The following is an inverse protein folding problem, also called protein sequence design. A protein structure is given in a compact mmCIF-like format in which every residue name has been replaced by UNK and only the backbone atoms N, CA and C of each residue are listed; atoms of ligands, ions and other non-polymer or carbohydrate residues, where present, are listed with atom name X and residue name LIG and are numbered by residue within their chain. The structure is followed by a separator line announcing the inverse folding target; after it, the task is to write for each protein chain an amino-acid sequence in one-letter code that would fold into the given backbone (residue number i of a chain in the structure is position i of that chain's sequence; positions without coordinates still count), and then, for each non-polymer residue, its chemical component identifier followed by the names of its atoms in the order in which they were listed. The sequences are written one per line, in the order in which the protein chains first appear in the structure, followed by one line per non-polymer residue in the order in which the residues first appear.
data_IF_388917211087
#
_entry.id   IF_388917211087
#
_cell.length_a   1.000
_cell.length_b   1.000
_cell.length_c   1.000
_cell.angle_alpha   90.00
_cell.angle_beta   90.00
_cell.angle_gamma   90.00
#
_symmetry.space_group_name_H-M   'P 1'
#
loop_
_entity.id
_entity.type
_entity.pdbx_description
1 polymer ?
#
# COMPACT_ATOMS: atom_id res chain seq x y z
N UNK A 1 -20.12 -2.54 25.13
CA UNK A 1 -19.04 -2.79 23.73
C UNK A 1 -18.05 -3.26 23.09
N UNK A 2 -17.96 -4.36 22.81
CA UNK A 2 -16.03 -5.03 22.82
C UNK A 2 -15.90 -4.37 21.51
N UNK A 3 -14.37 -4.52 21.64
CA UNK A 3 -13.78 -3.32 21.39
C UNK A 3 -13.51 -4.92 19.86
N UNK A 4 -13.41 -4.10 18.51
CA UNK A 4 -13.48 -4.70 17.33
C UNK A 4 -11.92 -5.02 17.33
N UNK A 5 -11.35 -6.32 17.56
CA UNK A 5 -10.02 -6.73 16.96
C UNK A 5 -9.75 -6.42 15.68
N UNK A 6 -8.02 -6.07 15.55
CA UNK A 6 -7.65 -5.93 14.55
C UNK A 6 -7.60 -6.82 13.54
N UNK A 7 -7.55 -6.97 12.34
CA UNK A 7 -7.41 -8.08 11.49
C UNK A 7 -5.76 -9.01 11.64
N UNK A 8 -5.34 -9.62 11.89
CA UNK A 8 -4.11 -10.16 12.09
C UNK A 8 -3.59 -10.98 10.45
N UNK A 9 -2.85 -10.11 9.87
CA UNK A 9 -2.29 -10.92 9.06
C UNK A 9 -1.28 -12.31 9.07
N UNK A 10 -1.32 -13.61 9.07
CA UNK A 10 -0.30 -14.66 9.30
C UNK A 10 -0.18 -14.91 7.50
N UNK A 11 1.36 -14.65 7.95
CA UNK A 11 2.16 -15.21 6.69
C UNK A 11 2.65 -16.65 6.83
N UNK A 12 2.15 -17.60 6.24
CA UNK A 12 2.95 -18.59 5.85
C UNK A 12 4.17 -18.88 4.90
N UNK A 13 5.32 -18.97 5.62
CA UNK A 13 6.15 -19.59 4.66
C UNK A 13 6.26 -21.20 4.24
N UNK A 14 6.04 -21.48 3.01
CA UNK A 14 6.34 -22.74 2.79
C UNK A 14 7.71 -23.17 2.54
N UNK A 15 8.26 -23.57 3.36
CA UNK A 15 9.56 -24.47 3.27
C UNK A 15 9.78 -25.61 2.46
N UNK A 16 10.20 -25.22 1.49
CA UNK A 16 10.58 -26.35 1.04
C UNK A 16 11.53 -27.51 0.38
N UNK A 17 11.22 -28.10 1.37
CA UNK A 17 11.80 -29.53 1.26
C UNK A 17 11.04 -30.85 0.10
N UNK A 18 11.98 -31.44 -1.10
CA UNK A 18 11.42 -31.85 -2.39
C UNK A 18 10.53 -32.63 -1.56
N UNK A 19 9.20 -32.28 -2.45
CA UNK A 19 8.18 -32.82 -2.70
C UNK A 19 7.75 -33.43 -4.29
N UNK A 20 7.83 -34.16 -4.87
CA UNK A 20 7.15 -34.46 -6.37
C UNK A 20 5.81 -34.70 -6.14
N UNK A 21 4.91 -34.28 -6.79
CA UNK A 21 3.05 -34.13 -6.94
C UNK A 21 3.02 -33.35 -6.17
N UNK A 22 1.56 -33.09 -6.54
CA UNK A 22 0.73 -32.02 -6.11
C UNK A 22 0.37 -31.98 -4.45
N UNK A 23 0.82 -30.92 -4.08
CA UNK A 23 0.72 -30.65 -2.94
C UNK A 23 -0.34 -30.18 -2.43
N UNK A 24 -1.55 -30.56 -1.85
CA UNK A 24 -2.73 -30.06 -1.16
C UNK A 24 -2.74 -29.91 0.58
N UNK A 25 -2.72 -28.39 0.97
CA UNK A 25 -2.82 -28.37 2.37
C UNK A 25 -4.74 -28.13 3.19
N UNK A 26 -4.88 -28.36 3.73
CA UNK A 26 -5.81 -28.18 4.45
C UNK A 26 -5.77 -26.96 5.72
N UNK A 27 -6.20 -25.65 6.04
CA UNK A 27 -6.01 -25.36 6.45
C UNK A 27 -7.12 -25.15 7.51
N UNK A 28 -6.93 -25.35 8.71
CA UNK A 28 -7.81 -25.37 10.08
C UNK A 28 -7.99 -23.96 10.41
N UNK A 29 -9.38 -22.92 10.09
CA UNK A 29 -8.84 -21.76 10.90
C UNK A 29 -10.40 -21.75 11.73
N UNK A 30 -9.61 -21.68 12.99
CA UNK A 30 -10.86 -21.51 14.35
C UNK A 30 -10.97 -20.12 14.57
N UNK A 31 -12.01 -19.62 14.28
CA UNK A 31 -12.54 -18.38 15.00
C UNK A 31 -13.04 -18.80 16.04
N UNK A 32 -12.91 -17.65 17.28
CA UNK A 32 -13.35 -18.06 18.45
C UNK A 32 -14.64 -16.81 18.95
N UNK A 33 -14.39 -15.69 18.24
CA UNK A 33 -15.30 -14.63 18.26
C UNK A 33 -15.74 -13.89 17.06
N UNK A 34 -17.18 -13.73 17.08
CA UNK A 34 -17.86 -13.66 17.25
C UNK A 34 -18.79 -14.51 18.22
N UNK A 35 -19.06 -15.66 17.81
CA UNK A 35 -19.06 -16.79 17.93
C UNK A 35 -17.59 -17.83 17.40
N UNK A 36 -18.01 -19.05 18.16
CA UNK A 36 -16.84 -20.18 18.10
C UNK A 36 -17.22 -20.74 16.34
N UNK A 37 -16.50 -20.99 15.31
CA UNK A 37 -16.54 -21.31 14.35
C UNK A 37 -15.04 -21.93 13.84
N UNK A 38 -14.84 -23.17 12.89
CA UNK A 38 -14.15 -23.96 12.71
C UNK A 38 -14.73 -24.02 10.81
N UNK A 39 -13.64 -23.01 10.10
CA UNK A 39 -13.75 -23.06 8.59
C UNK A 39 -12.36 -23.82 8.09
N UNK A 40 -12.24 -24.03 7.23
CA UNK A 40 -11.68 -25.63 6.53
C UNK A 40 -10.78 -24.88 5.59
N UNK A 41 -9.99 -24.43 4.56
CA UNK A 41 -9.77 -23.59 3.71
C UNK A 41 -8.53 -24.73 2.97
N UNK A 42 -9.37 -25.27 1.81
CA UNK A 42 -8.35 -25.81 0.94
C UNK A 42 -7.18 -25.52 0.01
N UNK A 43 -6.25 -25.00 0.42
CA UNK A 43 -5.33 -25.00 -0.63
C UNK A 43 -4.75 -26.27 -1.73
N UNK A 44 -4.58 -25.61 -2.64
CA UNK A 44 -4.51 -26.83 -3.89
C UNK A 44 -2.92 -26.34 -4.49
N UNK A 45 -1.94 -26.86 -4.14
CA UNK A 45 -0.23 -26.38 -5.44
C UNK A 45 0.09 -27.46 -6.15
N UNK A 46 0.31 -27.09 -7.53
CA UNK A 46 0.73 -28.03 -8.28
C UNK A 46 2.24 -27.45 -8.85
N UNK A 47 2.75 -28.04 -8.98
CA UNK A 47 4.17 -27.88 -9.31
C UNK A 47 4.50 -28.55 -10.29
N UNK A 48 4.32 -27.57 -11.89
CA UNK A 48 4.69 -28.48 -13.40
C UNK A 48 6.21 -28.21 -13.23
N UNK A 49 6.87 -28.76 -13.95
CA UNK A 49 7.61 -29.34 -14.51
C UNK A 49 8.14 -28.51 -16.05
N UNK A 50 6.80 -28.92 -16.45
CA UNK A 50 6.69 -28.08 -18.01
C UNK A 50 6.31 -27.10 -18.38
N UNK A 51 6.27 -26.19 -17.39
CA UNK A 51 6.39 -24.67 -17.62
C UNK A 51 7.32 -23.88 -16.68
N UNK A 52 8.14 -22.76 -16.69
CA UNK A 52 9.10 -22.64 -16.06
C UNK A 52 8.72 -20.73 -16.21
N UNK A 53 8.95 -20.33 -14.72
CA UNK A 53 9.17 -18.87 -15.11
C UNK A 53 10.58 -18.28 -14.52
N UNK A 54 11.58 -17.78 -15.71
CA UNK A 54 12.65 -17.28 -14.97
C UNK A 54 13.13 -15.77 -14.88
N UNK A 55 13.24 -15.11 -14.03
CA UNK A 55 13.10 -15.14 -12.56
C UNK A 55 11.63 -15.54 -11.94
N UNK A 56 11.68 -16.41 -11.84
CA UNK A 56 10.41 -17.09 -10.62
C UNK A 56 9.15 -15.98 -10.20
N UNK A 57 9.54 -14.92 -9.82
CA UNK A 57 8.81 -13.51 -9.70
C UNK A 57 9.25 -12.58 -10.09
N UNK A 58 8.79 -11.26 -10.32
CA UNK A 58 9.54 -10.04 -10.94
C UNK A 58 10.03 -9.29 -9.68
N UNK A 59 10.96 -8.95 -9.45
CA UNK A 59 11.16 -8.41 -8.18
C UNK A 59 11.59 -6.52 -8.52
N UNK A 60 11.15 -5.86 -8.72
CA UNK A 60 11.18 -4.01 -9.28
C UNK A 60 12.24 -3.46 -8.16
N UNK A 61 12.24 -3.63 -6.81
CA UNK A 61 12.80 -3.06 -5.47
C UNK A 61 11.97 -1.91 -5.05
N UNK A 62 12.33 -0.75 -4.86
CA UNK A 62 12.15 0.60 -4.62
C UNK A 62 11.72 1.43 -6.29
N UNK A 63 11.12 1.72 -6.48
CA UNK A 63 10.35 2.86 -7.47
C UNK A 63 9.56 4.13 -7.12
N UNK A 64 10.61 5.01 -7.25
CA UNK A 64 9.96 6.37 -7.38
C UNK A 64 8.67 6.79 -7.89
N UNK A 65 7.93 7.17 -7.09
CA UNK A 65 6.58 7.64 -7.36
C UNK A 65 6.77 8.81 -8.92
N UNK A 66 6.03 8.84 -9.19
CA UNK A 66 5.86 9.46 -10.40
C UNK A 66 6.73 8.71 -11.58
N UNK A 67 7.25 7.70 -11.19
CA UNK A 67 8.51 6.78 -12.35
C UNK A 67 7.53 5.70 -12.52
N UNK A 68 8.04 5.28 -13.83
CA UNK A 68 7.46 4.22 -14.57
C UNK A 68 8.66 3.08 -14.48
N UNK A 69 8.59 2.07 -14.00
CA UNK A 69 9.58 0.70 -13.45
C UNK A 69 9.16 -0.22 -15.24
N UNK A 70 10.05 -1.13 -15.63
CA UNK A 70 10.36 -1.89 -16.23
C UNK A 70 10.58 -3.33 -15.72
N UNK A 71 10.62 -4.67 -15.74
CA UNK A 71 11.62 -6.04 -15.61
C UNK A 71 10.53 -6.94 -16.86
N UNK A 72 11.51 -7.62 -16.53
CA UNK A 72 11.16 -9.10 -17.77
C UNK A 72 11.72 -10.26 -17.35
N UNK A 73 11.09 -11.23 -17.50
CA UNK A 73 11.45 -12.73 -17.53
C UNK A 73 10.77 -13.35 -18.51
N UNK A 74 11.56 -14.39 -18.66
CA UNK A 74 11.60 -15.42 -19.77
C UNK A 74 10.39 -16.52 -18.98
N UNK A 75 9.80 -16.91 -19.82
CA UNK A 75 8.20 -18.10 -19.74
C UNK A 75 9.02 -19.24 -20.63
N UNK A 76 9.49 -20.45 -20.00
CA UNK A 76 9.91 -21.53 -21.33
C UNK A 76 8.50 -22.29 -20.84
N UNK A 77 8.35 -23.38 -21.93
CA UNK A 77 7.34 -24.41 -21.60
C UNK A 77 7.96 -25.29 -22.67
N UNK A 78 7.79 -26.77 -21.76
CA UNK A 78 8.47 -28.16 -23.11
C UNK A 78 7.26 -29.20 -22.56
N UNK A 79 6.71 -29.35 -24.10
CA UNK A 79 5.96 -30.48 -24.00
C UNK A 79 4.77 -30.16 -25.55
N UNK A 80 3.45 -29.90 -25.68
CA UNK A 80 2.57 -29.43 -26.37
C UNK A 80 3.47 -28.33 -27.38
N UNK A 81 3.55 -28.77 -28.63
CA UNK A 81 4.54 -28.08 -29.93
C UNK A 81 3.15 -26.98 -30.31
N UNK A 82 2.05 -26.72 -29.67
CA UNK A 82 0.89 -25.82 -29.82
C UNK A 82 0.26 -24.85 -28.54
N UNK A 83 1.61 -25.15 -27.74
CA UNK A 83 1.02 -24.09 -26.57
C UNK A 83 1.21 -23.14 -26.48
N UNK A 84 0.60 -22.48 -26.18
CA UNK A 84 0.28 -20.69 -26.34
C UNK A 84 -0.28 -19.69 -25.02
N UNK A 85 0.81 -18.77 -24.61
CA UNK A 85 -0.01 -17.65 -23.96
C UNK A 85 -1.45 -17.20 -24.64
N UNK A 86 -2.37 -16.78 -23.82
CA UNK A 86 -3.37 -16.47 -24.72
C UNK A 86 -4.18 -14.95 -24.64
N UNK A 87 -3.72 -14.51 -22.92
CA UNK A 87 -4.01 -13.59 -22.73
C UNK A 87 -3.01 -13.51 -21.15
N UNK A 88 -3.14 -12.21 -20.71
CA UNK A 88 -2.57 -11.92 -19.49
C UNK A 88 -3.23 -11.28 -18.60
N UNK A 89 -3.57 -11.24 -17.52
CA UNK A 89 -4.23 -10.57 -16.44
C UNK A 89 -3.59 -10.13 -15.23
N UNK A 90 -4.02 -9.12 -14.39
CA UNK A 90 -3.43 -8.08 -13.47
C UNK A 90 -5.05 -7.69 -12.82
N UNK A 91 -5.01 -7.61 -11.45
CA UNK A 91 -5.92 -7.27 -10.84
C UNK A 91 -5.86 -5.57 -10.30
N UNK A 92 -4.26 -5.48 -10.16
CA UNK A 92 -3.80 -4.08 -10.19
C UNK A 92 -3.77 -3.11 -11.31
N UNK A 93 -4.53 -2.05 -11.48
CA UNK A 93 -4.94 -1.29 -12.51
C UNK A 93 -3.33 -0.82 -13.01
N UNK A 94 -2.59 -0.56 -12.02
CA UNK A 94 -1.35 0.25 -12.49
C UNK A 94 0.08 -0.68 -12.53
N UNK A 95 -0.74 -1.98 -13.16
CA UNK A 95 0.49 -3.17 -13.38
C UNK A 95 0.34 -4.02 -14.81
N UNK A 96 0.75 -3.13 -15.88
CA UNK A 96 1.07 -3.95 -17.32
C UNK A 96 1.84 -5.10 -17.73
N UNK A 97 1.40 -5.77 -18.38
CA UNK A 97 2.58 -6.72 -19.01
C UNK A 97 2.08 -7.32 -20.27
N UNK A 98 3.39 -7.50 -20.92
CA UNK A 98 2.79 -8.79 -22.59
C UNK A 98 3.85 -9.30 -22.87
N UNK A 99 3.23 -10.71 -23.34
CA UNK A 99 4.41 -11.32 -23.51
C UNK A 99 4.86 -11.74 -24.96
N UNK A 100 5.66 -11.77 -25.66
CA UNK A 100 6.31 -11.69 -27.01
C UNK A 100 6.99 -13.11 -27.05
N UNK A 101 6.29 -14.05 -27.87
CA UNK A 101 7.09 -15.37 -28.83
C UNK A 101 8.41 -14.95 -29.15
N UNK A 102 9.44 -15.61 -28.42
CA UNK A 102 10.73 -15.83 -28.75
C UNK A 102 11.49 -16.60 -29.34
N UNK A 103 10.57 -18.13 -29.29
CA UNK A 103 11.52 -19.24 -29.88
C UNK A 103 9.89 -20.12 -30.06
N UNK A 104 9.73 -21.38 -31.09
CA UNK A 104 9.28 -22.15 -30.89
C UNK A 104 9.78 -23.34 -31.40
N UNK A 105 9.97 -24.72 -30.88
CA UNK A 105 11.07 -25.69 -32.07
C UNK A 105 10.79 -26.57 -31.35
N UNK A 106 10.73 -27.67 -31.53
CA UNK A 106 10.92 -29.29 -31.17
C UNK A 106 9.93 -29.37 -29.80
N UNK A 107 8.86 -28.82 -30.24
CA UNK A 107 7.70 -28.83 -28.67
C UNK A 107 8.53 -27.84 -27.58
N UNK A 108 9.20 -27.43 -27.69
CA UNK A 108 10.25 -26.33 -27.24
C UNK A 108 8.97 -24.92 -27.46
N UNK A 109 8.80 -23.97 -26.47
CA UNK A 109 8.07 -22.67 -26.46
C UNK A 109 8.54 -21.47 -25.66
N UNK A 110 9.46 -20.69 -26.38
CA UNK A 110 9.65 -19.45 -24.85
C UNK A 110 8.78 -18.09 -24.98
N UNK A 111 8.49 -17.18 -24.16
CA UNK A 111 8.14 -16.24 -24.29
C UNK A 111 9.16 -15.18 -23.69
N UNK A 112 9.64 -14.36 -24.04
CA UNK A 112 9.66 -12.93 -23.05
C UNK A 112 8.67 -11.87 -22.27
N UNK A 113 8.18 -12.68 -21.22
CA UNK A 113 7.47 -11.63 -19.68
C UNK A 113 8.11 -10.31 -19.87
N UNK A 114 7.11 -8.85 -20.07
CA UNK A 114 7.84 -7.94 -19.93
C UNK A 114 6.54 -7.07 -18.93
N UNK A 115 6.81 -7.33 -17.89
CA UNK A 115 6.06 -6.35 -16.53
C UNK A 115 6.60 -5.00 -16.04
N UNK A 116 5.75 -4.10 -16.59
CA UNK A 116 5.64 -2.31 -16.43
C UNK A 116 4.36 -2.06 -14.73
N UNK A 117 5.53 -1.14 -14.35
CA UNK A 117 4.54 -0.25 -13.45
C UNK A 117 4.14 0.69 -13.80
N UNK A 118 3.31 1.18 -13.73
CA UNK A 118 2.61 2.68 -14.13
C UNK A 118 3.34 3.83 -13.14
N UNK A 119 3.45 5.16 -13.80
CA UNK A 119 3.93 5.87 -13.16
C UNK A 119 3.05 6.87 -11.78
N UNK A 120 1.65 6.74 -12.07
CA UNK A 120 0.91 7.24 -11.10
C UNK A 120 0.34 5.77 -10.36
N UNK A 121 1.21 5.21 -10.17
CA UNK A 121 0.59 4.02 -9.20
C UNK A 121 1.27 4.44 -7.86
N UNK A 122 0.29 4.18 -6.67
CA UNK A 122 0.16 4.59 -5.50
C UNK A 122 1.40 4.86 -5.09
N UNK A 123 1.94 5.54 -3.89
CA UNK A 123 2.86 5.20 -2.55
C UNK A 123 2.50 3.59 -2.25
N UNK A 124 3.42 2.97 -1.44
CA UNK A 124 3.08 1.57 -1.16
C UNK A 124 3.98 0.42 -1.21
N UNK A 125 3.90 -1.02 -0.58
CA UNK A 125 4.22 -2.12 -0.98
C UNK A 125 3.40 -2.46 -2.39
N UNK A 126 4.30 -2.98 -3.26
CA UNK A 126 3.77 -3.85 -4.33
C UNK A 126 3.50 -5.20 -4.02
N UNK A 127 2.53 -5.99 -3.75
CA UNK A 127 2.59 -7.44 -3.62
C UNK A 127 1.09 -8.00 -4.59
N UNK A 128 1.71 -8.35 -5.45
CA UNK A 128 0.92 -8.46 -6.74
C UNK A 128 1.03 -10.01 -7.49
N UNK A 129 0.06 -10.05 -7.88
CA UNK A 129 -0.15 -11.48 -8.61
C UNK A 129 -0.52 -11.22 -10.05
N UNK A 130 0.46 -11.64 -11.23
CA UNK A 130 0.05 -11.18 -12.33
C UNK A 130 -0.16 -12.81 -13.09
N UNK A 131 -1.56 -12.79 -13.59
CA UNK A 131 -1.78 -14.41 -14.43
C UNK A 131 -1.98 -14.23 -15.67
N UNK A 132 -0.52 -15.15 -16.39
CA UNK A 132 -1.00 -15.37 -17.80
C UNK A 132 -1.60 -16.71 -18.05
N UNK A 133 -2.50 -16.46 -18.74
CA UNK A 133 -3.57 -17.57 -19.41
C UNK A 133 -3.26 -18.44 -20.59
N UNK A 134 -3.55 -19.52 -20.48
CA UNK A 134 -2.56 -20.13 -21.85
C UNK A 134 -4.16 -21.03 -22.10
N UNK A 135 -4.01 -21.70 -23.52
CA UNK A 135 -4.65 -22.56 -24.22
C UNK A 135 -4.32 -24.23 -24.11
N UNK A 136 -3.92 -24.63 -22.90
CA UNK A 136 -3.86 -25.59 -22.15
C UNK A 136 -5.09 -26.04 -21.33
N UNK A 137 -5.76 -26.89 -21.37
CA UNK A 137 -7.00 -27.41 -21.12
C UNK A 137 -7.05 -28.19 -19.46
N UNK A 138 -5.99 -28.37 -19.27
CA UNK A 138 -5.44 -28.70 -17.43
C UNK A 138 -5.37 -27.42 -17.06
N UNK A 139 -4.66 -26.99 -17.46
CA UNK A 139 -3.90 -25.48 -16.81
C UNK A 139 -3.34 -24.21 -17.54
N UNK A 140 -4.93 -23.54 -17.10
CA UNK A 140 -5.57 -22.76 -18.00
C UNK A 140 -4.90 -21.15 -17.50
N UNK A 141 -3.80 -21.32 -16.39
CA UNK A 141 -3.29 -20.17 -15.56
C UNK A 141 -2.03 -20.51 -15.30
N UNK A 142 -0.69 -19.72 -15.15
CA UNK A 142 0.01 -19.77 -14.71
C UNK A 142 0.61 -18.47 -13.88
N UNK A 143 0.61 -18.58 -12.20
CA UNK A 143 0.64 -17.06 -11.75
C UNK A 143 2.10 -17.15 -11.57
N UNK A 144 2.52 -15.27 -11.73
CA UNK A 144 3.60 -14.94 -11.65
C UNK A 144 3.48 -13.94 -10.29
N UNK A 145 4.36 -14.23 -9.43
CA UNK A 145 4.10 -12.97 -8.30
C UNK A 145 5.51 -11.47 -8.41
N UNK A 146 4.52 -10.37 -7.85
CA UNK A 146 5.07 -9.29 -8.34
C UNK A 146 5.44 -8.11 -7.38
N UNK A 147 6.75 -8.20 -6.89
CA UNK A 147 6.96 -7.47 -5.92
C UNK A 147 7.59 -6.24 -5.78
N UNK A 148 7.97 -5.34 -5.48
CA UNK A 148 8.14 -3.52 -5.09
C UNK A 148 7.72 -2.91 -4.00
N UNK A 149 8.05 -1.89 -3.88
CA UNK A 149 8.06 -0.61 -3.29
C UNK A 149 7.83 0.71 -3.55
N UNK A 150 6.62 1.24 -4.21
CA UNK A 150 6.37 2.69 -4.52
C UNK A 150 7.04 3.93 -3.52
N UNK A 151 7.74 4.46 -3.84
CA UNK A 151 8.54 5.16 -2.65
C UNK A 151 7.92 6.46 -2.86
N UNK A 152 7.02 7.15 -2.30
CA UNK A 152 6.53 8.54 -2.06
C UNK A 152 7.52 9.52 -2.67
N UNK A 153 7.50 10.59 -2.99
CA UNK A 153 8.34 11.93 -2.89
C UNK A 153 8.37 12.76 -1.80
N UNK A 154 6.97 12.56 -1.28
CA UNK A 154 6.85 13.42 0.16
C UNK A 154 6.26 12.12 0.78
N UNK A 155 6.89 12.12 2.26
CA UNK A 155 6.06 11.66 3.46
C UNK A 155 6.11 12.57 5.00
N UNK A 156 5.31 12.78 5.31
CA UNK A 156 4.85 13.12 6.47
C UNK A 156 4.79 12.32 7.59
N UNK A 157 5.15 12.98 9.13
CA UNK A 157 5.45 11.92 10.03
C UNK A 157 4.81 13.03 11.43
N UNK A 158 3.78 11.90 12.35
CA UNK A 158 3.41 10.94 12.43
C UNK A 158 2.11 11.33 10.87
N UNK A 159 1.97 10.08 10.62
CA UNK A 159 0.92 9.65 9.49
C UNK A 159 -0.56 9.94 10.24
N UNK A 160 -0.84 10.34 11.49
CA UNK A 160 -1.92 10.48 12.05
C UNK A 160 -1.73 11.52 13.46
N UNK A 161 -2.17 12.40 13.42
CA UNK A 161 -1.84 13.34 14.49
C UNK A 161 -3.12 13.34 15.30
N UNK A 162 -2.84 12.59 16.42
CA UNK A 162 -3.38 12.60 17.85
C UNK A 162 -3.13 13.72 18.86
N UNK A 163 -4.51 14.28 18.62
CA UNK A 163 -4.53 15.51 19.54
C UNK A 163 -4.87 15.22 21.22
N UNK A 164 -5.66 13.95 21.49
CA UNK A 164 -6.50 13.51 23.09
C UNK A 164 -7.02 14.38 23.43
N UNK A 165 -7.78 13.92 24.24
CA UNK A 165 -8.66 15.07 24.76
C UNK A 165 -8.58 15.99 25.72
N UNK A 166 -9.44 17.37 24.99
CA UNK A 166 -9.43 18.15 25.17
C UNK A 166 -10.47 19.09 25.75
N UNK A 167 -10.33 20.40 26.86
CA UNK A 167 -11.68 21.08 27.54
C UNK A 167 -11.67 22.41 26.48
N UNK A 168 -13.23 23.00 26.46
CA UNK A 168 -13.45 23.81 25.55
C UNK A 168 -12.52 24.77 25.84
N UNK A 169 -12.19 25.52 24.75
CA UNK A 169 -11.05 26.45 24.95
C UNK A 169 -9.93 26.60 24.84
N UNK A 170 -9.65 25.03 25.21
CA UNK A 170 -8.05 24.95 25.14
C UNK A 170 -7.14 24.47 23.98
N UNK A 171 -5.82 24.96 23.64
CA UNK A 171 -5.22 25.03 22.89
C UNK A 171 -4.16 24.12 22.66
N UNK A 172 -3.66 23.24 21.91
CA UNK A 172 -2.74 22.50 21.66
C UNK A 172 -2.26 22.52 20.59
N UNK A 173 -0.65 22.22 20.56
CA UNK A 173 0.43 22.20 19.45
C UNK A 173 1.19 21.21 19.56
N UNK A 174 0.99 20.57 18.19
CA UNK A 174 2.10 19.29 17.88
C UNK A 174 2.53 19.50 16.59
N UNK A 175 3.81 18.79 16.31
CA UNK A 175 4.51 19.22 15.08
C UNK A 175 4.59 18.12 14.22
N UNK A 176 4.35 18.32 12.56
CA UNK A 176 4.91 17.73 11.62
C UNK A 176 5.92 17.59 10.93
N UNK A 177 6.48 16.52 10.79
CA UNK A 177 7.99 16.66 9.99
C UNK A 177 7.34 15.69 8.65
N UNK A 178 7.74 17.05 7.61
CA UNK A 178 6.96 16.72 6.04
C UNK A 178 8.97 16.70 5.49
N UNK A 179 8.90 15.24 4.87
CA UNK A 179 10.18 15.32 4.28
C UNK A 179 10.29 14.86 3.00
N UNK A 180 10.89 15.32 1.88
CA UNK A 180 11.24 14.80 0.66
C UNK A 180 12.35 13.84 -0.03
N UNK A 181 12.41 13.98 -0.97
CA UNK A 181 13.91 12.91 -1.39
C UNK A 181 14.51 14.27 -2.21
N UNK A 182 13.66 15.37 -2.68
CA UNK A 182 15.04 16.18 -3.32
C UNK A 182 14.56 17.78 -2.67
N UNK A 183 15.31 18.19 -2.18
CA UNK A 183 15.55 20.22 -1.40
C UNK A 183 13.75 20.89 -1.99
N UNK A 184 12.69 21.16 -1.04
CA UNK A 184 11.15 21.55 -1.76
C UNK A 184 11.25 22.84 -0.50
N UNK A 185 9.54 23.23 -1.02
CA UNK A 185 9.11 24.32 -0.80
C UNK A 185 8.16 23.49 0.58
N UNK A 186 7.19 23.96 0.88
CA UNK A 186 5.89 24.32 1.19
C UNK A 186 4.88 25.69 1.12
N UNK A 187 4.13 25.18 -0.47
CA UNK A 187 3.78 26.13 -0.71
C UNK A 187 2.23 26.75 0.17
N UNK A 188 1.56 25.65 0.43
CA UNK A 188 -0.02 25.82 0.90
C UNK A 188 0.07 24.43 2.58
N UNK A 189 -0.32 25.36 3.62
CA UNK A 189 -0.81 24.02 4.49
C UNK A 189 -2.50 24.53 5.33
N UNK A 190 -3.32 23.52 4.38
CA UNK A 190 -4.67 23.82 5.25
C UNK A 190 -5.61 22.84 5.22
N UNK A 191 -6.64 22.65 6.16
CA UNK A 191 -7.38 21.66 6.90
C UNK A 191 -8.77 22.07 6.38
N UNK A 192 -9.51 21.04 6.08
CA UNK A 192 -10.76 20.67 5.97
C UNK A 192 -11.82 21.03 7.65
N UNK A 193 -11.14 21.49 8.91
CA UNK A 193 -11.54 21.73 9.99
C UNK A 193 -11.03 23.15 10.28
N UNK A 194 -11.88 24.15 10.45
CA UNK A 194 -11.88 25.43 10.79
C UNK A 194 -10.56 25.83 12.33
N UNK A 195 -11.03 24.74 13.40
CA UNK A 195 -10.27 24.93 14.29
C UNK A 195 -8.63 24.21 14.38
N UNK A 196 -8.03 24.10 13.45
CA UNK A 196 -6.81 23.99 12.86
C UNK A 196 -6.15 25.40 12.10
N UNK A 197 -4.87 25.47 12.81
CA UNK A 197 -4.21 26.44 12.45
C UNK A 197 -2.89 26.04 12.28
N UNK A 198 -2.13 26.38 10.89
CA UNK A 198 -1.11 26.64 10.48
C UNK A 198 0.25 27.66 10.37
N UNK A 199 1.15 27.86 11.53
CA UNK A 199 2.10 29.31 11.01
C UNK A 199 3.45 28.71 10.80
N UNK A 200 2.95 28.87 9.25
CA UNK A 200 4.52 28.25 8.63
C UNK A 200 5.29 29.31 8.11
N UNK A 201 6.76 29.49 9.17
CA UNK A 201 7.60 29.93 9.39
C UNK A 201 7.75 30.89 8.01
N UNK A 202 8.54 32.37 7.35
CA UNK A 202 9.05 31.97 6.37
C UNK A 202 10.01 31.23 5.37
N UNK A 203 10.88 30.85 6.34
CA UNK A 203 11.95 29.61 6.50
C UNK A 203 11.07 28.50 5.27
N UNK A 204 10.21 28.13 5.81
CA UNK A 204 9.26 26.62 4.60
C UNK A 204 8.66 27.31 3.55
N UNK A 205 8.40 28.94 3.65
CA UNK A 205 8.22 28.95 2.18
C UNK A 205 8.79 29.62 1.26
N UNK A 206 10.37 30.09 1.49
CA UNK A 206 11.37 30.25 0.84
C UNK A 206 12.68 29.93 0.77
N UNK A 207 12.76 28.99 2.07
CA UNK A 207 14.10 27.95 1.61
C UNK A 207 13.75 26.64 1.23
N UNK A 208 14.55 25.97 0.22
CA UNK A 208 14.39 24.79 -0.55
C UNK A 208 15.63 24.17 0.84
N UNK A 209 14.60 22.94 1.22
CA UNK A 209 15.07 21.99 2.02
C UNK A 209 14.34 20.37 2.01
N UNK A 210 15.13 19.75 2.17
CA UNK A 210 14.83 18.24 2.09
C UNK A 210 13.99 17.77 3.30
N UNK A 211 13.88 18.49 4.56
CA UNK A 211 12.50 18.51 5.75
C UNK A 211 12.65 19.55 6.20
N UNK A 212 10.66 19.42 6.67
CA UNK A 212 10.64 21.03 7.05
C UNK A 212 9.71 20.26 8.13
N UNK A 213 9.11 21.22 9.48
CA UNK A 213 8.83 21.31 10.08
C UNK A 213 7.42 22.08 10.02
N UNK A 214 6.24 21.38 10.55
CA UNK A 214 5.28 22.16 10.21
C UNK A 214 4.14 22.39 11.92
N UNK A 215 4.35 22.95 12.38
CA UNK A 215 3.59 23.22 13.81
C UNK A 215 1.98 22.90 13.46
N UNK A 216 1.71 21.98 14.12
CA UNK A 216 -0.21 22.19 14.02
C UNK A 216 -0.67 22.83 15.50
N UNK A 217 -1.39 23.65 15.52
CA UNK A 217 -2.40 24.21 16.37
C UNK A 217 -3.62 23.97 16.25
N UNK A 218 -4.41 23.28 17.02
CA UNK A 218 -5.34 23.30 17.72
C UNK A 218 -6.37 23.83 18.57
N UNK A 219 -7.17 24.85 18.43
CA UNK A 219 -8.16 25.39 19.39
C UNK A 219 -9.48 25.17 19.56
N UNK A 220 -9.42 23.90 20.95
CA UNK A 220 -11.11 23.28 21.24
C UNK A 220 -11.98 24.33 20.91
N UNK A 221 -12.96 24.02 19.99
CA UNK A 221 -14.05 24.96 19.95
C UNK A 221 -14.86 24.74 21.47
N UNK A 222 -15.91 25.46 21.86
CA UNK A 222 -17.24 24.93 22.78
C UNK A 222 -18.33 23.64 22.70
N UNK A 223 -18.29 22.95 21.35
CA UNK A 223 -19.43 21.88 21.53
C UNK A 223 -18.58 20.47 21.47
N UNK A 224 -18.79 19.92 22.58
CA UNK A 224 -18.13 18.16 23.21
C UNK A 224 -18.24 17.90 21.87
N UNK A 225 -17.37 16.91 21.64
CA UNK A 225 -17.46 15.63 20.35
C UNK A 225 -16.29 15.69 20.17
N UNK A 226 -16.07 14.42 18.94
CA UNK A 226 -15.15 13.68 17.86
C UNK A 226 -14.99 14.62 17.17
N UNK A 227 -13.57 15.23 17.09
CA UNK A 227 -13.17 16.38 15.99
C UNK A 227 -12.15 15.38 14.56
N UNK A 228 -12.18 15.37 13.83
CA UNK A 228 -11.32 14.93 12.64
C UNK A 228 -11.28 15.55 11.35
N UNK A 229 -10.36 16.30 11.20
CA UNK A 229 -9.96 17.07 10.26
C UNK A 229 -8.67 16.08 9.17
N UNK A 230 -8.52 16.36 8.23
CA UNK A 230 -7.35 16.41 7.17
C UNK A 230 -6.44 17.63 6.63
N UNK A 231 -5.68 17.62 7.18
CA UNK A 231 -4.42 18.54 6.58
C UNK A 231 -3.40 18.16 5.80
N UNK A 232 -3.89 18.89 4.46
CA UNK A 232 -3.10 18.95 3.25
C UNK A 232 -2.30 19.53 3.16
N UNK A 233 -0.96 19.79 2.66
CA UNK A 233 0.12 20.19 2.44
C UNK A 233 0.62 19.94 1.30
N UNK A 234 1.01 21.04 0.57
CA UNK A 234 1.31 21.18 -0.75
C UNK A 234 2.70 21.93 -0.72
N UNK A 235 3.49 21.50 -1.98
CA UNK A 235 4.68 22.24 -1.86
C UNK A 235 5.23 22.22 -3.53
N UNK A 236 6.36 22.72 -3.93
CA UNK A 236 6.67 22.74 -4.89
C UNK A 236 7.57 21.88 -5.95
N UNK A 237 7.26 20.69 -5.60
CA UNK A 237 8.02 19.51 -6.34
C UNK A 237 7.12 19.22 -7.52
N UNK A 238 7.95 18.43 -8.16
CA UNK A 238 7.25 18.12 -9.55
C UNK A 238 5.48 17.54 -9.79
N UNK A 239 4.61 18.24 -10.32
CA UNK A 239 3.56 17.90 -10.57
C UNK A 239 3.16 18.02 -8.90
N UNK A 240 3.73 19.55 -8.83
CA UNK A 240 2.56 19.62 -7.73
C UNK A 240 2.05 18.64 -6.12
N UNK A 241 3.14 18.30 -5.80
CA UNK A 241 3.20 16.88 -4.85
C UNK A 241 2.92 17.44 -3.43
N UNK A 242 1.48 16.51 -3.08
CA UNK A 242 1.01 16.77 -1.73
C UNK A 242 0.82 15.91 -0.82
N UNK A 243 1.22 15.99 0.17
CA UNK A 243 0.49 14.71 1.27
C UNK A 243 -0.72 15.26 2.40
N UNK A 244 -1.16 14.24 2.68
CA UNK A 244 -2.63 14.34 3.29
C UNK A 244 -2.11 13.64 4.70
N UNK A 245 -2.43 14.32 6.04
CA UNK A 245 -2.22 13.62 7.31
C UNK A 245 -3.68 14.00 8.25
N UNK A 246 -4.49 12.85 8.73
CA UNK A 246 -5.90 12.81 9.24
C UNK A 246 -5.09 13.53 10.61
N UNK A 247 -6.23 14.53 11.47
CA UNK A 247 -5.79 14.75 12.57
C UNK A 247 -7.16 14.34 13.49
N UNK A 248 -7.02 14.11 15.45
CA UNK A 248 -8.28 14.01 15.77
C UNK A 248 -7.84 14.18 16.97
N UNK A 249 -8.89 14.99 17.75
CA UNK A 249 -9.40 15.25 18.64
C UNK A 249 -10.78 15.04 19.22
N UNK A 250 -10.92 14.99 20.78
CA UNK A 250 -12.10 14.84 21.42
C UNK A 250 -12.48 16.41 22.27
N UNK A 251 -13.26 16.71 22.12
CA UNK A 251 -14.01 17.72 23.22
C UNK A 251 -14.35 17.17 24.40
N UNK A 252 -14.08 17.25 25.19
CA UNK A 252 -15.21 16.70 26.68
C UNK A 252 -15.85 17.39 27.25
N UNK A 253 -17.29 17.79 27.73
CA UNK A 253 -17.95 18.64 27.98
C UNK A 253 -16.64 19.35 29.42
N UNK A 254 -17.08 20.53 29.46
CA UNK A 254 -16.93 20.88 30.87
C UNK A 254 -18.07 20.43 32.06
N UNK A 255 -16.89 19.01 32.77
CA UNK A 255 -17.44 19.11 34.13
C UNK A 255 -18.04 19.99 35.11
N UNK A 256 -18.90 20.49 35.52
CA UNK A 256 -19.05 21.37 36.26
C UNK A 256 -19.22 20.82 37.80
N UNK A 257 -18.27 20.99 38.43
CA UNK A 257 -18.24 20.07 40.22
C UNK A 257 -19.00 21.36 40.47
N UNK A 258 -20.26 20.26 41.71
CA UNK A 258 -21.07 21.20 42.36
C UNK A 258 -20.83 21.67 43.41
N UNK A 259 -19.37 22.25 43.71
CA UNK A 259 -18.85 23.08 44.24
C UNK A 259 -18.73 24.59 44.43
N UNK A 260 -19.59 25.02 43.39
CA UNK A 260 -19.40 26.39 42.87
C UNK A 260 -21.18 26.90 43.10
N UNK A 261 -21.69 26.62 43.67
CA UNK A 261 -23.31 26.98 44.24
C UNK A 261 -23.43 26.63 45.17
N UNK A 262 -22.44 27.50 46.24
CA UNK A 262 -22.91 27.62 47.60
C UNK A 262 -22.38 29.02 48.14
#
# INVERSE_FOLDING_TARGET
RPAASKPRHQQMLIDGAWVDAASGATLTVVIDRPFPAEVQLRVDGYIRTDVVVDPGSIVFGPIDQGQSAEKRANVAYAGRGDWKIVDIKSSNPFITAKAVETNRRNGQVAYRLTVSVAPNAPAGYLQDQLILVTNDRNYTQVPVAIEGRVVPELTVNPTLVSLGRLQPGQAVRKQLIVQGKQPFRITRVECDHGGFQFDLGPAAQEELKTMHRVPVVFVAGSHAGKISGTIRIETDLHGGAATEVRATAQIVPTEITAAELK
#
